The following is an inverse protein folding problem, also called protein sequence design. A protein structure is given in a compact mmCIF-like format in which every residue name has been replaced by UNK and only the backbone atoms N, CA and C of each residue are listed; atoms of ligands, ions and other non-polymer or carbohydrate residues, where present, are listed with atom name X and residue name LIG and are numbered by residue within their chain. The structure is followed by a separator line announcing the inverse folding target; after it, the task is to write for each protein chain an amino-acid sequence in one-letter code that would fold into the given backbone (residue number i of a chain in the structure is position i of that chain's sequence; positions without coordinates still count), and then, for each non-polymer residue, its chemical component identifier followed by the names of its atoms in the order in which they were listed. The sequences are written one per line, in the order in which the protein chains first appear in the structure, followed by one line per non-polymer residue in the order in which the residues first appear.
data_IF_464118541062
#
_entry.id   IF_464118541062
#
_cell.length_a   1.000
_cell.length_b   1.000
_cell.length_c   1.000
_cell.angle_alpha   90.00
_cell.angle_beta   90.00
_cell.angle_gamma   90.00
#
_symmetry.space_group_name_H-M   'P 1'
#
loop_
_entity.id
_entity.type
_entity.pdbx_description
1 polymer ?
#
# COMPACT_ATOMS: atom_id res chain seq x y z
N UNK A 1 -10.19 27.20 -10.58
CA UNK A 1 -10.21 26.34 -9.54
C UNK A 1 -9.26 26.49 -8.49
N UNK A 2 -9.72 26.78 -7.12
CA UNK A 2 -9.56 27.55 -6.11
C UNK A 2 -7.92 27.49 -5.27
N UNK A 3 -7.28 28.53 -5.52
CA UNK A 3 -5.87 27.74 -4.82
C UNK A 3 -6.07 26.66 -3.60
N UNK A 4 -6.96 26.79 -2.65
CA UNK A 4 -6.37 26.37 -1.79
C UNK A 4 -6.96 24.49 -1.91
N UNK A 5 -7.55 24.82 -3.26
CA UNK A 5 -7.78 22.84 -3.27
C UNK A 5 -6.38 22.40 -4.38
N UNK A 6 -5.77 23.12 -5.12
CA UNK A 6 -4.47 23.44 -5.47
C UNK A 6 -3.34 22.60 -4.06
N UNK A 7 -3.71 23.56 -2.93
CA UNK A 7 -2.88 23.25 -2.09
C UNK A 7 -2.62 21.80 -1.35
N UNK A 8 -3.99 22.21 -1.11
CA UNK A 8 -4.33 20.65 -0.23
C UNK A 8 -4.12 19.10 -1.52
N UNK A 9 -4.02 19.32 -2.82
CA UNK A 9 -3.60 18.18 -3.80
C UNK A 9 -2.33 18.09 -3.43
N UNK A 10 -1.43 19.09 -3.34
CA UNK A 10 -0.22 19.18 -3.39
C UNK A 10 0.21 18.21 -1.55
N UNK A 11 -0.30 18.65 -0.54
CA UNK A 11 0.23 18.30 0.53
C UNK A 11 -0.61 16.68 0.55
N UNK A 12 -1.76 15.92 -0.63
CA UNK A 12 -1.60 14.88 -0.29
C UNK A 12 -0.97 14.16 -1.22
N UNK A 13 -0.34 14.67 -2.39
CA UNK A 13 0.67 14.15 -3.27
C UNK A 13 1.74 13.77 -2.25
N UNK A 14 2.56 14.98 -1.93
CA UNK A 14 4.04 14.52 -1.21
C UNK A 14 3.43 13.59 0.17
N UNK A 15 2.29 13.70 0.67
CA UNK A 15 2.26 12.82 1.62
C UNK A 15 2.30 11.20 1.20
N UNK A 16 2.27 10.94 -0.31
CA UNK A 16 1.61 9.93 -1.16
C UNK A 16 3.20 9.14 -1.20
N UNK A 17 3.85 10.32 -1.88
CA UNK A 17 5.62 10.05 -2.18
C UNK A 17 5.75 9.80 -0.77
N UNK A 18 6.07 10.40 0.34
CA UNK A 18 6.50 10.63 1.06
C UNK A 18 6.14 8.69 1.70
N UNK A 19 5.07 8.07 1.90
CA UNK A 19 5.16 6.94 2.59
C UNK A 19 5.97 5.78 1.32
N UNK A 20 5.48 6.36 -0.26
CA UNK A 20 6.22 5.17 -1.18
C UNK A 20 7.81 5.33 -0.75
N UNK A 21 8.11 6.22 -0.85
CA UNK A 21 9.98 6.58 -0.53
C UNK A 21 10.21 5.29 0.68
N UNK A 22 9.42 5.71 2.06
CA UNK A 22 10.10 4.90 3.39
C UNK A 22 9.88 3.68 3.04
N UNK A 23 8.57 3.13 2.35
CA UNK A 23 8.04 1.58 2.13
C UNK A 23 9.17 1.29 1.12
N UNK A 24 9.93 1.58 0.26
CA UNK A 24 10.78 1.99 -0.73
C UNK A 24 12.37 1.23 0.25
N UNK A 25 12.32 2.17 1.09
CA UNK A 25 13.88 2.06 1.63
C UNK A 25 13.19 1.29 2.37
N UNK A 26 12.42 1.18 3.67
CA UNK A 26 12.22 -0.82 4.00
C UNK A 26 12.23 -1.82 3.50
N UNK A 27 11.45 -1.81 2.40
CA UNK A 27 11.70 -3.53 1.38
C UNK A 27 12.66 -3.23 0.82
N UNK A 28 13.96 -2.24 0.24
CA UNK A 28 14.98 -2.86 -0.47
C UNK A 28 15.76 -3.37 1.00
N UNK A 29 16.03 -2.87 2.20
CA UNK A 29 16.61 -3.29 2.99
C UNK A 29 16.33 -4.95 3.62
N UNK A 30 14.93 -5.15 3.78
CA UNK A 30 14.57 -6.46 3.75
C UNK A 30 15.55 -7.32 2.61
N UNK A 31 15.40 -7.12 1.32
CA UNK A 31 15.92 -7.40 0.40
C UNK A 31 17.33 -7.99 0.53
N UNK A 32 17.63 -6.81 0.78
CA UNK A 32 19.24 -7.20 1.37
C UNK A 32 19.86 -7.59 2.23
N UNK A 33 19.06 -7.69 3.03
CA UNK A 33 19.44 -9.13 4.53
C UNK A 33 19.02 -10.31 4.63
N UNK A 34 18.25 -10.25 3.76
CA UNK A 34 17.90 -12.01 3.79
C UNK A 34 17.74 -13.02 2.38
N UNK A 35 17.76 -12.42 0.88
CA UNK A 35 18.30 -12.74 -0.40
C UNK A 35 17.17 -12.79 -1.22
N UNK A 36 17.21 -12.67 -2.45
CA UNK A 36 15.96 -12.72 -3.44
C UNK A 36 14.48 -13.83 -3.31
N UNK A 37 15.18 -15.12 -2.97
CA UNK A 37 14.01 -16.12 -2.38
C UNK A 37 13.15 -15.97 -0.86
N UNK A 38 13.92 -15.79 0.14
CA UNK A 38 13.53 -15.29 1.43
C UNK A 38 12.84 -13.84 1.28
N UNK A 39 13.14 -12.96 0.62
CA UNK A 39 12.19 -11.91 0.50
C UNK A 39 11.22 -11.80 -0.23
N UNK A 40 11.12 -12.84 -1.35
CA UNK A 40 9.75 -12.78 -2.04
C UNK A 40 8.83 -13.56 -1.20
N UNK A 41 9.05 -14.55 -0.54
CA UNK A 41 8.49 -15.23 0.14
C UNK A 41 8.20 -14.17 1.48
N UNK A 42 8.91 -13.47 1.88
CA UNK A 42 8.35 -12.47 2.90
C UNK A 42 7.13 -11.19 2.51
N UNK A 43 7.83 -10.77 1.25
CA UNK A 43 6.84 -10.15 0.59
C UNK A 43 5.16 -10.78 0.49
N UNK A 44 5.30 -12.08 -0.18
CA UNK A 44 4.14 -12.82 -0.48
C UNK A 44 2.98 -12.99 1.56
N UNK A 45 4.03 -13.18 2.02
CA UNK A 45 3.22 -13.10 3.25
C UNK A 45 2.49 -11.82 4.23
N UNK A 46 3.56 -10.65 3.50
CA UNK A 46 2.89 -9.21 4.17
C UNK A 46 1.24 -8.95 3.56
N UNK A 47 1.57 -9.50 2.28
CA UNK A 47 0.48 -9.17 1.63
C UNK A 47 -0.17 -9.75 1.44
N UNK A 48 -0.55 -11.27 2.23
CA UNK A 48 -1.69 -11.66 2.47
C UNK A 48 -1.95 -11.66 3.54
N UNK A 49 -1.27 -10.98 5.21
CA UNK A 49 -1.82 -10.51 6.50
C UNK A 49 -2.42 -9.42 5.94
N UNK A 50 -1.79 -8.50 5.02
CA UNK A 50 -2.88 -7.03 4.91
C UNK A 50 -4.08 -7.01 4.13
N UNK A 51 -3.96 -7.60 2.99
CA UNK A 51 -5.45 -8.05 2.83
C UNK A 51 -6.27 -8.76 3.91
N UNK A 52 -6.42 -9.69 4.41
CA UNK A 52 -6.70 -10.76 5.51
C UNK A 52 -7.15 -9.18 6.04
N UNK A 53 -6.47 -8.18 6.53
CA UNK A 53 -7.04 -7.19 8.06
C UNK A 53 -7.50 -6.43 7.05
N UNK A 54 -7.16 -5.91 6.35
CA UNK A 54 -8.43 -4.81 5.19
C UNK A 54 -9.82 -5.53 5.16
N UNK A 55 -9.75 -6.32 5.04
CA UNK A 55 -11.38 -7.01 4.71
C UNK A 55 -12.09 -7.83 6.27
N UNK A 56 -11.01 -7.85 7.24
CA UNK A 56 -11.81 -8.65 8.45
C UNK A 56 -12.06 -7.36 10.04
N UNK A 57 -10.28 -6.62 9.57
CA UNK A 57 -10.52 -5.66 10.96
C UNK A 57 -10.56 -4.23 10.15
N UNK A 58 -10.41 -3.93 8.86
CA UNK A 58 -11.09 -2.53 8.81
C UNK A 58 -12.89 -2.34 8.94
N UNK A 59 -13.03 -1.13 10.28
CA UNK A 59 -14.62 -1.01 9.83
C UNK A 59 -14.50 0.07 9.92
N UNK A 60 -15.81 1.07 8.88
CA UNK A 60 -15.58 1.94 8.73
C UNK A 60 -17.21 2.45 9.49
N UNK A 61 -17.12 2.87 10.75
CA UNK A 61 -18.00 3.23 11.40
C UNK A 61 -19.17 4.63 10.51
N UNK A 62 -20.65 3.99 10.31
CA UNK A 62 -21.10 5.15 9.82
C UNK A 62 -21.30 5.01 8.17
N UNK A 63 -20.60 4.06 7.86
CA UNK A 63 -20.81 3.53 6.04
C UNK A 63 -21.67 3.10 5.69
N UNK A 64 -22.10 2.60 4.59
CA UNK A 64 -22.73 1.91 4.42
C UNK A 64 -21.77 0.54 3.57
N UNK A 65 -22.57 -0.72 3.53
CA UNK A 65 -22.27 -1.88 3.47
C UNK A 65 -21.05 -2.03 2.01
N UNK A 66 -22.26 -1.42 1.25
CA UNK A 66 -21.68 -1.09 -0.42
C UNK A 66 -20.10 -0.32 0.01
N UNK A 67 -20.34 1.05 0.32
CA UNK A 67 -19.06 1.88 0.73
C UNK A 67 -17.86 1.08 0.89
N UNK A 68 -18.08 0.56 2.52
CA UNK A 68 -17.14 -0.62 3.25
C UNK A 68 -16.68 -1.15 1.90
N UNK A 69 -17.69 -2.20 1.19
CA UNK A 69 -16.82 -3.23 0.06
C UNK A 69 -15.86 -2.26 -1.10
N UNK A 70 -16.57 -1.94 -1.51
CA UNK A 70 -15.81 -1.16 -2.21
C UNK A 70 -14.29 0.18 -2.06
N UNK A 71 -14.27 0.57 -0.62
CA UNK A 71 -13.28 0.93 -0.18
C UNK A 71 -12.13 -0.56 0.25
N UNK A 72 -12.49 -1.38 0.71
CA UNK A 72 -11.73 -2.39 1.16
C UNK A 72 -11.16 -3.02 -0.19
N UNK A 73 -11.86 -3.43 -1.16
CA UNK A 73 -11.46 -4.16 -2.43
C UNK A 73 -10.28 -2.96 -2.60
N UNK A 74 -10.40 -2.02 -2.93
CA UNK A 74 -9.51 -0.79 -3.48
C UNK A 74 -8.35 -0.39 -2.47
N UNK A 75 -8.64 -0.29 -1.47
CA UNK A 75 -6.94 -0.87 -0.48
C UNK A 75 -6.41 -2.12 -0.80
N UNK A 76 -7.10 -3.49 -0.67
CA UNK A 76 -6.43 -4.52 -0.87
C UNK A 76 -5.96 -4.30 -2.23
N UNK A 77 -6.63 -3.90 -3.49
CA UNK A 77 -5.54 -3.58 -4.87
C UNK A 77 -4.55 -2.96 -4.89
N UNK A 78 -4.71 -1.79 -4.03
CA UNK A 78 -3.74 -0.87 -3.80
C UNK A 78 -2.35 -1.56 -2.97
N UNK A 79 -2.75 -2.47 -1.99
CA UNK A 79 -1.33 -3.10 -1.47
C UNK A 79 -0.79 -4.05 -2.71
N UNK A 80 -1.53 -5.34 -3.10
CA UNK A 80 -1.38 -6.02 -4.29
C UNK A 80 -0.29 -5.39 -5.32
N UNK A 81 -0.90 -3.92 -5.65
CA UNK A 81 -0.29 -3.46 -6.78
C UNK A 81 1.66 -2.85 -6.06
N UNK A 82 1.49 -2.56 -5.05
CA UNK A 82 2.38 -1.94 -4.40
C UNK A 82 3.12 -3.00 -4.56
N UNK A 83 3.00 -3.98 -3.57
CA UNK A 83 4.10 -5.05 -2.76
C UNK A 83 4.66 -5.40 -4.71
N UNK A 84 3.78 -5.96 -5.12
CA UNK A 84 4.30 -6.22 -6.70
C UNK A 84 4.97 -5.49 -7.27
N UNK A 85 5.20 -4.34 -7.24
CA UNK A 85 6.43 -3.27 -8.50
C UNK A 85 7.40 -3.63 -7.48
N UNK A 86 7.71 -4.09 -6.01
CA UNK A 86 9.13 -4.38 -5.59
C UNK A 86 9.41 -5.84 -5.84
N UNK A 87 8.77 -6.36 -6.13
CA UNK A 87 8.93 -8.13 -6.71
C UNK A 87 9.97 -8.18 -8.28
N UNK A 88 8.86 -7.24 -8.87
CA UNK A 88 9.32 -6.74 -10.61
C UNK A 88 10.15 -5.49 -10.94
N UNK A 89 11.24 -5.13 -9.76
CA UNK A 89 12.13 -4.29 -10.23
C UNK A 89 13.41 -5.20 -10.32
N UNK A 90 13.35 -5.86 -11.98
CA UNK A 90 15.07 -6.04 -12.51
C UNK A 90 14.41 -5.95 -13.78
N UNK A 91 14.83 -4.45 -13.90
CA UNK A 91 15.83 -4.29 -15.48
C UNK A 91 17.30 -3.21 -14.61
#
# INVERSE_FOLDING_TARGET
MSATTNELNAINTAWQIAIQEILRMVIRDLYRGEGEAQFKEHIKRIEAAAVDSIHTDLRFRGTDEWTELVVKEKASNFVTTLLTSFTFDRA
#
